data_IF_277114105195
#
_entry.id   IF_277114105195
#
_cell.length_a   1.000
_cell.length_b   1.000
_cell.length_c   1.000
_cell.angle_alpha   90.00
_cell.angle_beta   90.00
_cell.angle_gamma   90.00
#
_symmetry.space_group_name_H-M   'P 1'
#
loop_
_entity.id
_entity.type
_entity.pdbx_description
1 polymer ?
#
# COMPACT_ATOMS: atom_id res chain seq x y z
N UNK A 1 13.74 14.27 -3.71
CA UNK A 1 13.46 14.07 -5.22
C UNK A 1 12.22 12.79 -5.18
N UNK A 2 12.58 11.65 -4.46
CA UNK A 2 11.99 10.39 -4.32
C UNK A 2 10.94 9.76 -3.28
N UNK A 3 11.00 10.85 -2.14
CA UNK A 3 9.95 11.56 -1.23
C UNK A 3 8.75 12.49 -1.71
N UNK A 4 9.62 13.56 -2.59
CA UNK A 4 8.31 14.64 -3.41
C UNK A 4 7.53 13.82 -4.30
N UNK A 5 8.49 13.39 -5.15
CA UNK A 5 7.70 12.46 -5.64
C UNK A 5 6.76 11.16 -5.41
N UNK A 6 6.83 10.83 -3.98
CA UNK A 6 5.48 9.81 -3.52
C UNK A 6 4.47 10.70 -3.02
N UNK A 7 4.83 11.94 -2.51
CA UNK A 7 3.97 12.60 -1.64
C UNK A 7 3.04 13.18 -2.62
N UNK A 8 4.07 13.64 -4.02
CA UNK A 8 2.56 14.52 -4.85
C UNK A 8 2.50 13.70 -6.21
N UNK A 9 2.77 12.28 -6.45
CA UNK A 9 2.30 11.30 -7.49
C UNK A 9 1.68 10.40 -6.56
N UNK A 10 2.17 9.72 -6.12
CA UNK A 10 2.01 8.26 -5.51
C UNK A 10 0.51 8.06 -4.02
N UNK A 11 0.72 9.16 -3.38
CA UNK A 11 -0.05 9.85 -2.27
C UNK A 11 -1.55 9.82 -2.37
N UNK A 12 -1.83 10.14 -3.76
CA UNK A 12 -3.12 10.51 -4.15
C UNK A 12 -4.28 8.88 -4.18
N UNK A 13 -4.44 8.55 -2.68
CA UNK A 13 -4.50 7.44 -2.88
C UNK A 13 -6.58 7.46 -1.96
N UNK A 14 -6.53 9.06 -2.10
CA UNK A 14 -8.13 9.32 -1.82
C UNK A 14 -8.63 10.49 -2.25
N UNK A 15 -9.80 10.59 -2.74
CA UNK A 15 -10.33 11.72 -3.45
C UNK A 15 -11.36 12.42 -2.78
N UNK A 16 -10.23 13.13 -2.25
CA UNK A 16 -10.09 14.14 -1.14
C UNK A 16 -8.90 15.08 -0.73
N UNK A 17 -7.94 15.46 -1.98
CA UNK A 17 -7.13 15.87 -1.56
C UNK A 17 -6.94 17.27 -1.34
N UNK A 18 -7.31 17.18 0.10
CA UNK A 18 -7.31 18.48 0.46
C UNK A 18 -6.34 18.87 1.27
N UNK A 19 -5.34 20.22 1.69
CA UNK A 19 -4.38 20.41 2.14
C UNK A 19 -3.98 19.34 2.96
N UNK A 20 -5.14 18.82 4.12
CA UNK A 20 -4.75 18.43 5.65
C UNK A 20 -4.19 17.10 5.33
N UNK A 21 -4.99 16.92 4.27
CA UNK A 21 -4.30 14.79 3.86
C UNK A 21 -3.26 15.55 3.44
N UNK A 22 -2.40 15.99 2.52
CA UNK A 22 -1.31 16.09 2.19
C UNK A 22 -0.32 16.18 3.55
N UNK A 23 -0.41 17.12 4.06
CA UNK A 23 0.03 17.46 5.71
C UNK A 23 0.45 16.43 6.76
N UNK A 24 -0.72 15.75 6.79
CA UNK A 24 -0.91 14.24 7.14
C UNK A 24 -0.34 13.57 6.89
N UNK A 25 -0.05 13.25 5.56
CA UNK A 25 1.46 11.99 5.11
C UNK A 25 2.35 12.69 5.27
N UNK A 26 2.73 13.87 5.18
CA UNK A 26 4.08 14.63 4.89
C UNK A 26 4.55 14.16 6.79
N UNK A 27 3.91 14.19 7.34
CA UNK A 27 4.36 14.32 8.95
C UNK A 27 3.83 13.11 9.71
N UNK A 28 2.70 12.59 9.59
CA UNK A 28 2.64 11.48 10.47
C UNK A 28 2.58 9.97 9.35
N UNK A 29 2.60 10.03 7.82
CA UNK A 29 2.37 8.76 7.45
C UNK A 29 4.13 8.50 6.98
N UNK A 30 4.88 9.55 6.75
CA UNK A 30 6.14 9.37 6.53
C UNK A 30 7.11 8.92 7.99
N UNK A 31 6.69 9.30 9.18
CA UNK A 31 6.92 9.27 10.39
C UNK A 31 6.96 7.30 10.40
N UNK A 32 5.90 7.50 10.37
CA UNK A 32 5.57 5.62 10.84
C UNK A 32 6.54 4.77 9.51
N UNK A 33 6.35 5.15 8.22
CA UNK A 33 6.76 4.33 7.14
C UNK A 33 8.37 4.44 7.25
N UNK A 34 9.21 5.44 7.82
CA UNK A 34 10.53 5.83 8.40
C UNK A 34 10.75 4.56 9.72
N UNK A 35 9.69 4.25 10.46
CA UNK A 35 9.88 3.64 11.75
C UNK A 35 10.18 2.11 11.38
N UNK A 36 10.11 1.29 10.21
CA UNK A 36 10.09 -0.10 10.15
C UNK A 36 10.89 -0.39 8.89
N UNK A 37 11.75 -1.17 9.14
CA UNK A 37 12.48 -1.30 7.50
C UNK A 37 11.98 -2.02 6.26
N UNK A 38 10.52 -3.00 6.63
CA UNK A 38 9.32 -3.02 5.63
C UNK A 38 8.84 -2.12 4.89
N UNK A 39 7.91 -1.39 5.59
CA UNK A 39 7.49 -0.10 5.50
C UNK A 39 8.59 0.92 4.68
N UNK A 40 9.68 1.36 4.82
CA UNK A 40 10.65 1.89 4.18
C UNK A 40 10.79 1.13 3.10
N UNK A 41 11.43 -0.37 2.92
CA UNK A 41 11.61 -1.01 1.61
C UNK A 41 10.38 -0.97 0.82
N UNK A 42 9.16 -1.02 0.73
CA UNK A 42 8.17 -1.60 0.21
C UNK A 42 7.69 -0.10 -0.23
N UNK A 43 7.63 0.84 0.38
CA UNK A 43 7.34 2.46 -0.29
C UNK A 43 8.90 3.27 -1.29
N UNK A 44 10.10 2.83 -0.75
CA UNK A 44 11.05 3.50 -1.78
C UNK A 44 10.79 2.23 -2.93
N UNK A 45 10.57 0.47 -3.32
CA UNK A 45 10.45 -0.05 -4.24
C UNK A 45 9.35 0.58 -4.85
N UNK A 46 8.06 0.88 -4.56
CA UNK A 46 6.58 1.23 -5.27
C UNK A 46 7.40 2.65 -5.64
N UNK A 47 7.49 3.65 -5.15
CA UNK A 47 7.94 5.18 -5.77
C UNK A 47 8.84 4.92 -6.23
N UNK A 48 10.34 4.08 -6.52
CA UNK A 48 11.37 4.58 -7.77
C UNK A 48 10.68 3.49 -8.71
N UNK A 49 10.17 2.19 -8.60
CA UNK A 49 9.46 1.21 -9.87
C UNK A 49 9.02 2.45 -10.82
N UNK A 50 7.68 3.38 -9.98
CA UNK A 50 6.56 4.19 -10.44
C UNK A 50 7.43 5.41 -11.50
N UNK A 51 8.65 5.94 -10.45
CA UNK A 51 9.40 6.74 -11.42
C UNK A 51 10.16 6.63 -12.74
N UNK A 52 10.58 5.39 -12.17
CA UNK A 52 11.45 5.12 -14.26
C UNK A 52 10.21 4.81 -14.72
N UNK A 53 8.87 4.40 -14.32
CA UNK A 53 8.07 4.09 -15.10
C UNK A 53 7.92 5.17 -16.11
N UNK A 54 7.03 6.56 -15.19
CA UNK A 54 7.06 7.95 -15.59
C UNK A 54 7.77 8.29 -16.48
N UNK A 55 9.48 8.81 -16.56
CA UNK A 55 10.15 8.94 -16.38
C UNK A 55 11.08 8.55 -17.52
N UNK A 56 10.97 7.53 -17.67
CA UNK A 56 11.85 5.98 -18.49
C UNK A 56 13.32 5.61 -17.75
N UNK A 57 14.49 5.13 -18.58
CA UNK A 57 15.44 4.07 -18.22
C UNK A 57 16.91 5.31 -18.56
N UNK A 58 17.56 5.19 -17.47
CA UNK A 58 18.05 5.23 -15.66
C UNK A 58 17.19 6.40 -15.39
N UNK A 59 16.51 6.48 -14.43
CA UNK A 59 16.30 7.41 -13.77
C UNK A 59 17.01 7.33 -12.25
N UNK A 60 17.24 6.67 -11.48
CA UNK A 60 18.06 6.34 -10.46
C UNK A 60 19.06 5.36 -10.57
N UNK A 61 19.76 5.09 -9.63
CA UNK A 61 20.55 3.85 -9.58
C UNK A 61 20.29 2.64 -7.92
N UNK A 62 19.00 2.97 -7.99
CA UNK A 62 18.64 1.69 -7.33
C UNK A 62 18.45 0.74 -8.09
N UNK A 63 19.08 -0.38 -7.26
CA UNK A 63 18.55 -1.69 -7.57
C UNK A 63 17.21 -2.27 -7.69
N UNK A 64 16.11 -2.56 -7.71
CA UNK A 64 14.27 -2.75 -7.77
C UNK A 64 14.81 -4.34 -7.32
N UNK A 65 15.54 -4.96 -7.82
CA UNK A 65 14.90 -6.15 -8.01
C UNK A 65 15.72 -7.09 -6.40
N UNK A 66 17.23 -6.18 -5.57
CA UNK A 66 17.27 -6.20 -4.55
C UNK A 66 16.58 -5.57 -3.62
N UNK A 67 16.25 -4.64 -3.71
CA UNK A 67 15.09 -3.66 -3.02
C UNK A 67 13.60 -4.67 -2.50
N UNK A 68 13.04 -5.16 -3.53
CA UNK A 68 12.10 -6.22 -3.55
C UNK A 68 12.42 -7.50 -2.21
N UNK A 69 13.53 -8.04 -2.73
CA UNK A 69 14.53 -8.94 -1.83
C UNK A 69 14.03 -8.81 -0.72
N UNK A 70 14.73 -7.48 -0.19
CA UNK A 70 14.71 -7.03 1.19
C UNK A 70 13.59 -6.69 2.15
N UNK A 71 12.45 -5.92 0.92
CA UNK A 71 11.06 -6.04 1.44
C UNK A 71 10.52 -6.64 1.80
N UNK A 72 10.38 -8.24 0.91
CA UNK A 72 9.97 -9.60 1.17
C UNK A 72 10.95 -10.03 2.68
N UNK A 73 12.02 -10.33 3.03
CA UNK A 73 12.58 -10.76 3.65
C UNK A 73 12.11 -10.00 5.07
N UNK A 74 12.10 -8.65 5.29
CA UNK A 74 11.39 -7.84 6.24
C UNK A 74 10.22 -8.23 6.62
N UNK A 75 9.10 -8.77 5.54
CA UNK A 75 7.75 -8.56 5.97
C UNK A 75 7.65 -10.23 6.63
N UNK A 76 8.36 -10.75 5.78
CA UNK A 76 8.74 -12.36 6.14
C UNK A 76 9.25 -12.60 7.85
N UNK A 77 9.86 -11.86 8.44
CA UNK A 77 10.49 -11.55 9.39
C UNK A 77 9.49 -11.37 10.73
N UNK A 78 8.55 -10.41 10.43
CA UNK A 78 7.54 -9.84 10.97
C UNK A 78 6.32 -10.86 11.24
N UNK A 79 6.39 -11.81 10.03
CA UNK A 79 5.51 -12.55 10.18
C UNK A 79 5.65 -13.88 11.32
N UNK A 80 7.17 -14.08 11.20
CA UNK A 80 7.80 -15.38 11.86
C UNK A 80 7.04 -15.97 13.72
N UNK A 81 6.66 -14.55 14.17
CA UNK A 81 5.73 -14.47 15.68
C UNK A 81 4.77 -13.27 15.36
N UNK A 82 4.07 -14.16 14.51
CA UNK A 82 2.41 -13.03 14.62
C UNK A 82 1.34 -13.11 15.31
N UNK A 83 1.69 -12.16 16.29
CA UNK A 83 0.07 -12.11 17.19
C UNK A 83 -0.55 -10.62 17.30
N UNK A 84 -2.23 -10.84 17.60
CA UNK A 84 -2.94 -9.49 17.26
C UNK A 84 -2.37 -8.56 17.49
N UNK A 85 -1.52 -8.05 18.33
CA UNK A 85 -0.99 -6.66 19.16
C UNK A 85 0.46 -6.66 18.52
N UNK A 86 1.07 -7.57 17.77
CA UNK A 86 2.78 -7.62 17.10
C UNK A 86 3.28 -6.68 16.42
N UNK A 87 3.87 -6.88 16.13
CA UNK A 87 5.10 -6.23 14.59
C UNK A 87 4.18 -6.60 13.57
N UNK A 88 3.66 -8.03 13.29
CA UNK A 88 3.17 -8.30 12.00
C UNK A 88 1.51 -7.63 11.93
N UNK A 89 0.94 -7.04 12.90
CA UNK A 89 -0.54 -6.53 12.69
C UNK A 89 -0.41 -5.09 13.12
N UNK A 90 0.85 -4.79 13.18
CA UNK A 90 0.70 -2.99 13.20
C UNK A 90 0.72 -2.23 12.17
N UNK A 91 -0.08 -0.85 11.89
CA UNK A 91 -0.40 0.07 10.83
C UNK A 91 0.71 -0.25 10.13
N UNK A 92 2.19 0.50 10.70
CA UNK A 92 3.43 -0.02 9.69
C UNK A 92 3.29 -1.49 9.07
N UNK A 93 3.04 -2.30 9.15
CA UNK A 93 3.12 -3.15 8.40
C UNK A 93 2.50 -3.87 7.48
N UNK A 94 0.85 -3.17 7.97
CA UNK A 94 -0.27 -3.89 7.46
C UNK A 94 0.09 -2.64 6.00
N UNK A 95 0.58 -1.65 6.06
CA UNK A 95 0.74 -0.50 5.07
C UNK A 95 2.22 -1.67 4.39
N UNK A 96 3.07 -2.01 4.63
CA UNK A 96 4.35 -2.35 3.60
C UNK A 96 3.71 -3.17 2.88
N UNK A 97 2.98 -4.48 3.54
CA UNK A 97 1.92 -5.47 2.71
C UNK A 97 1.28 -4.65 1.72
N UNK A 98 0.43 -3.66 1.53
CA UNK A 98 -0.62 -3.31 1.04
C UNK A 98 0.36 -2.67 -0.40
N UNK A 99 1.09 -1.74 0.08
CA UNK A 99 2.07 -1.40 -0.84
C UNK A 99 2.92 -2.21 -1.80
N UNK A 100 3.06 -3.18 -0.84
CA UNK A 100 3.86 -4.98 -1.95
C UNK A 100 2.51 -5.05 -2.73
N UNK A 101 1.54 -5.47 -2.40
CA UNK A 101 0.62 -5.53 -3.29
C UNK A 101 0.74 -4.50 -4.26
N UNK A 102 0.16 -3.39 -3.98
CA UNK A 102 0.40 -2.33 -5.18
C UNK A 102 1.43 -2.28 -6.19
N UNK A 103 2.84 -2.75 -5.67
CA UNK A 103 4.22 -3.20 -6.44
C UNK A 103 4.15 -3.99 -7.47
N UNK A 104 3.11 -5.03 -7.41
CA UNK A 104 3.04 -6.46 -7.81
C UNK A 104 2.17 -6.28 -8.83
N UNK A 105 1.11 -5.78 -8.62
CA UNK A 105 -0.14 -5.37 -9.06
C UNK A 105 -0.11 -4.34 -10.50
N UNK A 106 1.21 -3.45 -10.59
CA UNK A 106 1.56 -2.33 -11.47
C UNK A 106 3.00 -3.04 -12.22
N UNK A 107 3.63 -3.47 -11.52
CA UNK A 107 5.20 -4.13 -12.05
C UNK A 107 5.48 -5.63 -11.90
N UNK A 108 5.04 -5.93 -10.90
CA UNK A 108 5.29 -7.36 -10.73
C UNK A 108 4.21 -8.31 -11.42
N UNK A 109 4.30 -9.51 -10.87
CA UNK A 109 3.49 -10.97 -11.01
C UNK A 109 2.22 -10.68 -10.45
N UNK A 110 0.84 -11.20 -11.05
CA UNK A 110 -0.28 -11.60 -10.91
C UNK A 110 -0.75 -12.38 -9.29
N UNK A 111 0.47 -13.50 -9.60
CA UNK A 111 0.24 -14.49 -8.89
C UNK A 111 0.67 -13.97 -7.40
N UNK A 112 2.24 -13.08 -7.39
CA UNK A 112 2.51 -12.20 -6.17
C UNK A 112 1.61 -11.56 -5.40
N UNK A 113 0.77 -11.08 -6.05
CA UNK A 113 -0.11 -9.65 -5.97
C UNK A 113 -1.67 -10.45 -5.20
N UNK A 114 -1.75 -11.38 -5.36
CA UNK A 114 -2.74 -12.75 -4.69
C UNK A 114 -2.16 -12.71 -3.78
N UNK A 115 -1.00 -13.22 -3.57
CA UNK A 115 -0.42 -14.12 -2.12
C UNK A 115 -0.43 -12.74 -1.12
N UNK A 116 0.36 -11.68 -1.68
CA UNK A 116 0.01 -10.09 -0.48
C UNK A 116 -1.39 -9.64 -0.01
N UNK A 117 -2.52 -9.73 -1.38
CA UNK A 117 -3.70 -9.64 -0.69
C UNK A 117 -4.19 -10.43 0.23
N UNK A 118 -3.93 -11.36 0.09
CA UNK A 118 -4.14 -12.71 0.70
C UNK A 118 -3.89 -12.62 2.40
N UNK A 119 -2.71 -12.20 2.29
CA UNK A 119 -2.00 -12.43 3.65
C UNK A 119 -2.47 -10.61 4.15
N UNK A 120 -2.25 -9.34 3.76
CA UNK A 120 -3.24 -8.61 4.07
C UNK A 120 -4.62 -8.70 4.74
N UNK A 121 -5.47 -9.54 4.20
CA UNK A 121 -6.79 -9.76 4.78
C UNK A 121 -6.52 -10.19 5.72
N UNK A 122 -5.71 -11.43 5.88
CA UNK A 122 -5.33 -12.07 7.29
C UNK A 122 -4.53 -11.15 8.37
N UNK A 123 -4.20 -9.86 7.71
CA UNK A 123 -3.41 -9.14 8.96
C UNK A 123 -4.25 -8.42 9.68
N UNK A 124 -5.38 -7.81 8.65
CA UNK A 124 -6.39 -6.61 9.11
C UNK A 124 -7.50 -7.50 10.01
N UNK A 125 -7.72 -9.28 9.43
CA UNK A 125 -8.59 -10.26 10.22
C UNK A 125 -8.16 -9.81 11.77
N UNK A 126 -6.76 -10.33 12.00
CA UNK A 126 -6.12 -10.42 13.12
C UNK A 126 -5.87 -9.22 13.80
N UNK A 127 -6.00 -8.03 13.62
CA UNK A 127 -6.07 -6.58 14.10
C UNK A 127 -6.89 -6.46 14.31
N UNK A 128 -8.34 -7.18 14.18
CA UNK A 128 -9.94 -6.70 14.76
C UNK A 128 -10.78 -5.86 13.51
N UNK A 129 -10.22 -6.31 12.22
CA UNK A 129 -10.93 -5.29 11.27
C UNK A 129 -10.26 -3.99 10.31
N UNK A 130 -11.22 -4.04 9.43
CA UNK A 130 -10.77 -2.38 9.01
C UNK A 130 -10.61 -1.20 9.79
N UNK A 131 -11.67 -0.71 10.57
CA UNK A 131 -11.94 -0.51 11.67
C UNK A 131 -10.81 0.24 12.90
N UNK A 132 -10.48 -0.98 13.05
CA UNK A 132 -9.27 -1.27 14.00
C UNK A 132 -7.71 -0.83 13.16
N UNK A 133 -7.72 -0.16 12.59
CA UNK A 133 -6.44 0.53 11.36
C UNK A 133 -6.29 1.78 11.83
N UNK A 134 -5.22 2.10 12.22
CA UNK A 134 -4.35 3.65 12.44
C UNK A 134 -5.37 4.45 11.39
N UNK A 135 -3.81 5.87 11.91
CA UNK A 135 -3.69 6.97 11.31
C UNK A 135 -5.00 7.34 10.86
N UNK A 136 -5.90 7.75 11.70
CA UNK A 136 -7.47 8.48 11.83
C UNK A 136 -7.78 7.76 10.22
N UNK A 137 -7.96 6.21 10.16
CA UNK A 137 -8.93 5.83 8.70
C UNK A 137 -7.98 6.18 7.59
N UNK A 138 -7.22 6.95 7.61
CA UNK A 138 -6.34 6.85 6.48
C UNK A 138 -5.84 5.39 5.58
N UNK A 139 -5.24 4.81 6.52
CA UNK A 139 -5.02 3.35 6.29
C UNK A 139 -5.71 2.51 5.38
N UNK A 140 -7.40 2.15 6.23
CA UNK A 140 -8.49 1.91 5.63
C UNK A 140 -8.80 2.41 4.49
N UNK A 141 -9.15 3.50 4.08
CA UNK A 141 -9.13 3.87 3.24
C UNK A 141 -7.75 3.94 2.03
N UNK A 142 -6.73 3.70 2.31
CA UNK A 142 -5.71 3.35 0.92
C UNK A 142 -6.02 1.51 1.05
N UNK A 143 -6.21 1.09 1.43
CA UNK A 143 -7.10 -0.57 1.32
C UNK A 143 -7.82 -0.35 0.79
N UNK A 144 -9.34 -0.31 1.03
CA UNK A 144 -10.10 0.24 0.36
C UNK A 144 -9.89 0.66 -1.17
N UNK A 145 -9.36 1.41 -1.23
CA UNK A 145 -9.08 2.11 -2.88
C UNK A 145 -8.19 1.14 -3.56
N UNK A 146 -6.68 0.16 -3.00
CA UNK A 146 -6.32 -0.73 -3.73
C UNK A 146 -7.18 -1.95 -4.16
N UNK A 147 -7.69 -2.44 -3.42
CA UNK A 147 -9.24 -3.01 -3.51
C UNK A 147 -9.79 -3.35 -4.60
N UNK A 148 -11.09 -1.65 -4.54
CA UNK A 148 -11.53 -1.25 -6.09
C UNK A 148 -10.69 -1.35 -7.48
N UNK A 149 -9.60 -0.87 -6.94
CA UNK A 149 -8.75 -0.60 -8.17
C UNK A 149 -7.83 -2.00 -8.76
N UNK A 150 -7.76 -2.83 -8.01
CA UNK A 150 -7.18 -4.09 -8.23
C UNK A 150 -8.09 -4.95 -8.82
N UNK A 151 -9.43 -4.71 -8.50
CA UNK A 151 -10.69 -5.43 -9.11
C UNK A 151 -11.08 -5.13 -10.34
N UNK A 152 -10.64 -3.70 -10.73
CA UNK A 152 -11.15 -2.90 -12.28
C UNK A 152 -9.79 -3.56 -13.04
N UNK A 153 -8.61 -3.24 -12.39
CA UNK A 153 -7.09 -3.79 -13.43
C UNK A 153 -6.94 -5.12 -13.28
N UNK A 154 -7.48 -5.98 -12.78
CA UNK A 154 -7.90 -7.71 -13.07
C UNK A 154 -8.95 -8.19 -13.73
N UNK A 155 -9.93 -7.29 -13.94
CA UNK A 155 -11.21 -8.06 -14.21
C UNK A 155 -12.12 -8.53 -13.20
N UNK A 156 -11.44 -8.86 -11.77
CA UNK A 156 -12.31 -9.64 -11.15
C UNK A 156 -13.18 -9.17 -10.32
N UNK A 157 -14.36 -10.01 -10.60
CA UNK A 157 -15.83 -9.46 -10.21
C UNK A 157 -15.55 -9.39 -8.40
N UNK A 158 -14.51 -10.27 -7.91
CA UNK A 158 -14.56 -10.19 -6.62
C UNK A 158 -13.69 -8.85 -5.87
N UNK A 159 -14.13 -8.59 -4.97
CA UNK A 159 -12.97 -8.08 -3.64
C UNK A 159 -12.47 -8.88 -2.46
N UNK A 160 -11.39 -8.10 -2.33
CA UNK A 160 -10.73 -8.79 -0.92
C UNK A 160 -11.03 -8.39 0.35
N UNK A 161 -12.04 -7.05 0.58
CA UNK A 161 -12.62 -6.70 1.49
C UNK A 161 -14.11 -6.46 0.90
N UNK A 162 -14.86 -7.25 0.78
CA UNK A 162 -16.23 -7.08 0.33
C UNK A 162 -17.14 -7.00 1.89
N UNK A 163 -17.72 -5.77 1.49
CA UNK A 163 -18.67 -4.99 2.38
C UNK A 163 -19.33 -6.35 3.51
N UNK A 164 -19.63 -6.89 3.37
CA UNK A 164 -20.32 -8.19 3.63
C UNK A 164 -19.50 -8.69 5.06
N UNK A 165 -18.24 -9.02 4.79
CA UNK A 165 -17.81 -9.64 5.56
C UNK A 165 -16.72 -8.55 6.26
N UNK A 166 -16.53 -7.63 5.45
CA UNK A 166 -15.37 -6.38 5.87
C UNK A 166 -15.57 -5.28 6.04
N UNK A 167 -16.89 -4.98 7.06
CA UNK A 167 -17.36 -3.73 7.84
C UNK A 167 -16.30 -2.62 7.59
N UNK A 168 -16.35 -1.38 6.86
CA UNK A 168 -15.73 -0.15 7.37
C UNK A 168 -17.05 0.84 7.24
N UNK A 169 -15.18 1.76 7.66
CA UNK A 169 -16.23 3.33 8.06
C UNK A 169 -17.04 4.47 6.76
N UNK A 170 -16.42 3.89 5.56
CA UNK A 170 -16.16 4.68 4.75
C UNK A 170 -17.10 4.33 3.49
N UNK A 171 -17.15 3.18 3.37
CA UNK A 171 -17.41 2.01 1.97
C UNK A 171 -16.63 1.98 0.93
N UNK A 172 -15.97 1.46 0.05
CA UNK A 172 -15.15 1.79 -1.00
C UNK A 172 -15.28 2.52 -1.86
N UNK A 173 -14.48 3.82 -2.22
CA UNK A 173 -14.24 4.76 -2.92
C UNK A 173 -14.95 4.03 -4.57
N UNK A 174 -15.06 5.24 -5.51
CA UNK A 174 -14.80 4.96 -6.75
C UNK A 174 -13.38 4.92 -7.20
N UNK A 175 -13.26 3.22 -7.65
CA UNK A 175 -11.96 3.15 -9.19
C UNK A 175 -11.95 4.33 -10.10
N UNK A 176 -10.45 4.98 -9.77
CA UNK A 176 -10.04 5.49 -10.66
C UNK A 176 -8.54 4.61 -10.92
N UNK A 177 -8.60 4.26 -12.38
CA UNK A 177 -7.24 3.51 -12.71
C UNK A 177 -6.50 4.20 -13.22
N UNK A 178 -6.81 5.35 -13.60
CA UNK A 178 -6.02 6.55 -14.37
C UNK A 178 -5.24 7.21 -13.17
N UNK A 179 -5.72 7.61 -12.17
CA UNK A 179 -4.88 7.84 -11.02
C UNK A 179 -4.16 7.19 -10.53
N UNK A 180 -4.67 5.66 -10.04
CA UNK A 180 -3.99 4.60 -9.17
C UNK A 180 -2.52 4.45 -10.45
N UNK A 181 -2.79 4.30 -11.50
CA UNK A 181 -1.41 3.84 -12.27
C UNK A 181 -0.55 4.90 -12.49
N UNK A 182 -1.21 6.15 -12.30
CA UNK A 182 -0.04 7.35 -13.22
C UNK A 182 -0.05 8.39 -12.00
N UNK A 183 -0.34 8.13 -11.16
CA UNK A 183 -0.42 9.41 -10.04
C UNK A 183 -1.04 10.79 -10.37
N UNK A 184 -1.87 10.65 -11.92
CA UNK A 184 -2.10 11.93 -12.53
C UNK A 184 -3.32 12.15 -12.35
N UNK A 185 -3.82 13.24 -11.42
CA UNK A 185 -5.11 14.38 -10.97
C UNK A 185 -5.12 15.16 -12.82
#
# INVERSE_FOLDING_TARGET
RLQDHFINTMSVDVPETDPSTREFIRTQFMSLIFSDAASLHTLILLASSHYSKVRGQPSHSIDILQLRGMAIQEINRALVDCQPSGRATSDRMIAAVGKMATYELLFGQRDAFHTHMTGLQRLVAMRGGLQTLGLNGFLERTLLWLDVNAAQITGSPNLYFPPSTYPSTRGHPSPDRRLFVMGLS
#
